data_IF_157025690687
#
_entry.id   IF_157025690687
#
_cell.length_a   1.000
_cell.length_b   1.000
_cell.length_c   1.000
_cell.angle_alpha   90.00
_cell.angle_beta   90.00
_cell.angle_gamma   90.00
#
_symmetry.space_group_name_H-M   'P 1'
#
loop_
_entity.id
_entity.type
_entity.pdbx_description
1 polymer ?
#
# COMPACT_ATOMS: atom_id res chain seq x y z
N UNK A 1 -42.22 36.66 -43.42
CA UNK A 1 -41.36 35.90 -43.99
C UNK A 1 -39.78 35.69 -42.99
N UNK A 2 -39.94 35.43 -42.06
CA UNK A 2 -38.77 35.05 -41.37
C UNK A 2 -39.24 33.84 -39.98
N UNK A 3 -39.07 32.79 -40.78
CA UNK A 3 -38.85 31.70 -39.90
C UNK A 3 -38.22 30.47 -40.15
N UNK A 4 -36.73 30.32 -40.18
CA UNK A 4 -35.89 29.26 -40.20
C UNK A 4 -34.62 28.92 -39.96
N UNK A 5 -33.70 30.06 -39.60
CA UNK A 5 -32.03 29.94 -39.38
C UNK A 5 -31.70 30.01 -38.16
N UNK A 6 -32.39 29.45 -37.03
CA UNK A 6 -32.10 29.28 -35.53
C UNK A 6 -31.79 27.67 -35.40
N UNK A 7 -32.40 27.09 -36.57
CA UNK A 7 -32.24 25.51 -35.78
C UNK A 7 -30.43 24.83 -36.78
N UNK A 8 -30.46 25.50 -37.72
CA UNK A 8 -28.71 24.90 -38.33
C UNK A 8 -27.55 25.17 -37.06
N UNK A 9 -27.70 26.67 -36.61
CA UNK A 9 -26.73 26.81 -35.87
C UNK A 9 -26.49 26.07 -34.33
N UNK A 10 -27.32 25.78 -33.58
CA UNK A 10 -27.67 25.13 -32.23
C UNK A 10 -27.13 23.33 -32.45
N UNK A 11 -27.84 22.67 -33.69
CA UNK A 11 -27.20 21.51 -34.53
C UNK A 11 -25.80 21.40 -34.74
N UNK A 12 -25.05 22.16 -35.40
CA UNK A 12 -23.89 22.48 -35.51
C UNK A 12 -22.97 22.78 -34.55
N UNK A 13 -23.32 23.31 -33.33
CA UNK A 13 -22.59 22.97 -31.78
C UNK A 13 -22.46 22.20 -31.15
N UNK A 14 -23.83 21.38 -31.13
CA UNK A 14 -23.87 20.12 -30.73
C UNK A 14 -22.89 19.56 -31.39
N UNK A 15 -22.96 19.54 -32.64
CA UNK A 15 -21.99 17.85 -33.51
C UNK A 15 -20.45 18.24 -33.19
N UNK A 16 -20.61 19.78 -32.74
CA UNK A 16 -18.68 20.35 -32.56
C UNK A 16 -18.38 19.48 -31.46
N UNK A 17 -19.44 20.03 -30.40
CA UNK A 17 -18.83 19.33 -28.74
C UNK A 17 -19.15 17.71 -28.77
N UNK A 18 -19.96 17.32 -29.46
CA UNK A 18 -19.59 15.89 -29.90
C UNK A 18 -18.44 15.27 -29.90
N UNK A 19 -18.18 15.86 -31.04
CA UNK A 19 -16.79 15.74 -32.47
C UNK A 19 -15.38 15.86 -31.34
N UNK A 20 -15.43 17.04 -30.33
CA UNK A 20 -14.62 17.68 -28.84
C UNK A 20 -14.61 16.31 -27.99
N UNK A 21 -15.81 15.70 -28.37
CA UNK A 21 -15.50 15.11 -26.74
C UNK A 21 -15.67 13.24 -27.41
N UNK A 22 -15.25 13.06 -28.89
CA UNK A 22 -15.39 11.57 -29.25
C UNK A 22 -13.87 12.00 -29.40
N UNK A 23 -12.81 13.05 -30.25
CA UNK A 23 -11.04 13.36 -30.18
C UNK A 23 -10.63 13.69 -28.45
N UNK A 24 -11.67 14.23 -27.28
CA UNK A 24 -11.51 13.85 -26.08
C UNK A 24 -11.31 12.36 -25.82
N UNK A 25 -11.05 11.32 -25.70
CA UNK A 25 -11.33 9.90 -25.33
C UNK A 25 -11.84 9.81 -23.93
N UNK A 26 -12.80 10.88 -23.76
CA UNK A 26 -13.26 10.58 -21.97
C UNK A 26 -14.36 9.48 -22.18
N UNK A 27 -13.56 8.13 -22.04
CA UNK A 27 -14.31 6.76 -21.17
C UNK A 27 -14.40 7.49 -19.69
N UNK A 28 -15.75 7.55 -19.73
CA UNK A 28 -16.26 7.62 -19.02
C UNK A 28 -15.55 6.14 -17.71
N UNK A 29 -15.31 6.73 -16.49
CA UNK A 29 -13.77 6.12 -15.91
C UNK A 29 -15.75 5.40 -14.77
N UNK A 30 -15.30 4.00 -15.11
CA UNK A 30 -16.38 2.85 -14.05
C UNK A 30 -15.94 3.14 -12.96
N UNK A 31 -16.05 3.59 -11.88
CA UNK A 31 -15.61 3.79 -10.47
C UNK A 31 -17.04 4.25 -10.12
N UNK A 32 -17.42 3.64 -9.06
CA UNK A 32 -18.87 3.40 -8.32
C UNK A 32 -18.36 4.34 -6.73
N UNK A 33 -18.76 5.27 -6.40
CA UNK A 33 -18.61 5.77 -5.17
C UNK A 33 -19.83 5.68 -4.47
N UNK A 34 -19.23 5.07 -3.17
CA UNK A 34 -20.08 4.22 -1.95
C UNK A 34 -20.40 4.96 -1.10
N UNK A 35 -21.89 5.28 -0.80
CA UNK A 35 -22.26 6.30 -0.06
C UNK A 35 -22.82 5.40 1.12
N UNK A 36 -23.25 4.27 1.22
CA UNK A 36 -23.50 3.22 2.09
C UNK A 36 -23.33 1.52 2.18
N UNK A 37 -22.68 1.26 2.96
CA UNK A 37 -22.56 -0.14 3.28
C UNK A 37 -23.18 -1.22 3.64
N UNK A 38 -23.80 -2.39 3.40
CA UNK A 38 -24.12 -3.21 4.33
C UNK A 38 -23.96 -3.40 5.71
N UNK A 39 -24.36 -3.08 7.07
CA UNK A 39 -23.93 -3.17 8.22
C UNK A 39 -23.69 -2.16 8.85
N UNK A 40 -23.11 -0.76 7.29
CA UNK A 40 -22.42 0.36 8.38
C UNK A 40 -24.32 1.55 8.47
N UNK A 41 -24.18 1.86 10.21
CA UNK A 41 -25.47 2.84 10.23
C UNK A 41 -25.36 4.22 9.59
N UNK A 42 -25.97 4.16 8.86
CA UNK A 42 -26.17 5.95 8.08
C UNK A 42 -25.30 5.70 6.73
N UNK A 43 -25.17 7.15 6.41
CA UNK A 43 -24.47 7.12 5.25
C UNK A 43 -23.07 7.08 5.83
N UNK A 44 -22.13 6.90 4.98
CA UNK A 44 -20.56 6.96 4.90
C UNK A 44 -19.93 8.29 5.30
N UNK A 45 -19.35 8.51 6.96
CA UNK A 45 -18.50 9.94 6.74
C UNK A 45 -17.73 10.35 6.26
N UNK A 46 -17.25 9.06 5.65
CA UNK A 46 -15.70 9.35 4.51
C UNK A 46 -15.94 9.10 2.82
N UNK A 47 -15.17 9.31 2.09
CA UNK A 47 -15.20 9.01 0.58
C UNK A 47 -14.97 7.95 0.30
N UNK A 48 -15.57 6.53 0.35
CA UNK A 48 -15.30 5.62 -0.39
C UNK A 48 -15.95 5.28 -2.09
N UNK A 49 -14.57 4.79 -2.76
CA UNK A 49 -14.91 4.63 -4.19
C UNK A 49 -14.27 3.04 -4.31
N UNK A 50 -14.77 2.61 -5.43
CA UNK A 50 -14.41 1.23 -6.07
C UNK A 50 -14.53 1.34 -7.49
N UNK A 51 -13.72 0.34 -7.83
CA UNK A 51 -13.57 0.17 -9.23
C UNK A 51 -12.91 -0.55 -9.84
N UNK A 52 -12.76 -0.86 -10.85
CA UNK A 52 -11.92 -1.57 -12.02
C UNK A 52 -10.89 -0.77 -13.04
N UNK A 53 -9.95 -1.04 -13.08
CA UNK A 53 -9.06 -0.57 -13.91
C UNK A 53 -8.35 -1.83 -14.71
N UNK A 54 -8.09 -1.38 -15.99
CA UNK A 54 -7.42 -2.80 -17.34
C UNK A 54 -6.56 -2.17 -17.08
N UNK A 55 -5.11 -3.24 -17.36
CA UNK A 55 -3.84 -3.30 -16.95
C UNK A 55 -3.28 -4.65 -18.49
N UNK A 56 -2.09 -4.30 -18.71
CA UNK A 56 -1.62 -4.27 -19.95
C UNK A 56 -2.14 -3.99 -21.36
N UNK A 57 -1.81 -4.24 -22.68
CA UNK A 57 -2.30 -3.87 -23.77
C UNK A 57 -3.42 -4.89 -24.11
N UNK A 58 -3.72 -5.90 -23.41
CA UNK A 58 -4.93 -6.02 -23.92
C UNK A 58 -6.38 -6.04 -23.07
N UNK A 59 -6.17 -5.25 -22.00
CA UNK A 59 -6.68 -5.06 -20.41
C UNK A 59 -7.47 -6.40 -20.42
N UNK A 60 -6.93 -7.52 -20.49
CA UNK A 60 -7.60 -8.51 -20.25
C UNK A 60 -7.12 -8.89 -18.41
N UNK A 61 -6.31 -8.38 -17.98
CA UNK A 61 -6.48 -8.37 -16.12
C UNK A 61 -6.76 -6.64 -16.05
N UNK A 62 -8.03 -7.21 -14.90
CA UNK A 62 -8.35 -5.74 -14.45
C UNK A 62 -8.41 -5.91 -12.96
N UNK A 63 -8.22 -5.17 -12.24
CA UNK A 63 -7.47 -4.79 -11.01
C UNK A 63 -8.31 -3.69 -10.10
N UNK A 64 -8.65 -4.55 -9.22
CA UNK A 64 -9.70 -4.10 -8.18
C UNK A 64 -9.64 -3.10 -6.75
N UNK A 65 -9.94 -1.77 -6.29
CA UNK A 65 -9.55 -1.13 -6.05
C UNK A 65 -10.52 -0.87 -5.07
N UNK A 66 -10.44 -0.45 -3.46
CA UNK A 66 -10.94 0.44 -2.70
C UNK A 66 -10.19 1.84 -2.60
N UNK A 67 -10.47 2.97 -2.96
CA UNK A 67 -10.11 4.30 -2.46
C UNK A 67 -10.49 5.06 -1.36
N UNK A 68 -9.79 5.16 -0.87
CA UNK A 68 -10.87 6.09 0.54
C UNK A 68 -9.93 7.54 0.70
N UNK A 69 -10.33 8.37 0.13
CA UNK A 69 -10.16 10.10 0.16
C UNK A 69 -9.38 10.49 1.57
N UNK A 70 -8.64 11.21 1.60
CA UNK A 70 -7.92 11.55 2.83
C UNK A 70 -9.39 12.66 3.68
N UNK A 71 -9.07 12.43 5.41
CA UNK A 71 -10.56 13.19 5.58
C UNK A 71 -9.95 14.51 6.18
N UNK A 72 -8.92 14.75 6.07
CA UNK A 72 -8.55 16.22 6.54
C UNK A 72 -8.69 17.15 5.10
N UNK A 73 -7.83 17.23 4.03
CA UNK A 73 -7.69 17.87 2.76
C UNK A 73 -7.00 16.89 1.45
N UNK A 74 -7.94 15.91 0.96
CA UNK A 74 -7.31 15.35 -0.24
C UNK A 74 -6.82 16.15 -1.28
N UNK A 75 -7.00 17.50 -1.28
CA UNK A 75 -6.13 18.24 -2.50
C UNK A 75 -4.40 18.08 -2.24
N UNK A 76 -4.43 18.35 -0.83
CA UNK A 76 -3.01 18.13 -0.32
C UNK A 76 -1.97 17.75 0.24
N UNK A 77 -3.14 16.48 1.04
CA UNK A 77 -2.52 15.37 1.52
C UNK A 77 -1.49 14.08 0.59
N UNK A 78 -0.80 13.62 1.36
CA UNK A 78 -0.31 12.22 0.47
C UNK A 78 -1.27 11.29 -0.33
N UNK A 79 -0.76 11.51 -1.26
CA UNK A 79 -1.69 9.67 -2.18
C UNK A 79 -0.96 8.54 -1.83
N UNK A 80 -1.47 7.46 -1.15
CA UNK A 80 -0.89 6.48 -1.18
C UNK A 80 -1.30 5.12 -1.82
N UNK A 81 -0.65 4.71 -2.35
CA UNK A 81 -0.66 2.86 -2.86
C UNK A 81 -0.45 2.03 -2.03
N UNK A 82 -1.14 1.25 -1.55
CA UNK A 82 -1.24 0.03 -0.61
C UNK A 82 -1.43 -1.47 -1.02
N UNK A 83 -0.76 -2.31 -1.24
CA UNK A 83 -0.46 -3.42 -1.01
C UNK A 83 -0.35 -4.28 -0.60
N UNK A 84 -1.68 -5.37 -0.24
CA UNK A 84 -0.88 -6.49 1.21
C UNK A 84 -0.08 -7.38 0.45
N UNK A 85 0.45 -8.30 1.48
CA UNK A 85 1.77 -9.63 0.70
C UNK A 85 0.72 -10.36 0.29
N UNK A 86 0.94 -11.79 1.28
CA UNK A 86 1.01 -13.04 0.94
C UNK A 86 2.04 -14.03 0.26
N UNK A 87 2.08 -14.15 -1.22
CA UNK A 87 1.58 -13.04 -2.37
C UNK A 87 -0.11 -13.34 -2.40
N UNK A 88 -1.10 -12.36 -2.82
CA UNK A 88 -2.38 -13.03 -3.43
C UNK A 88 -3.34 -12.71 -1.90
N UNK A 89 -3.10 -11.93 -1.02
CA UNK A 89 -3.88 -11.55 -0.26
C UNK A 89 -4.74 -10.20 -0.78
N UNK A 90 -5.85 -10.08 -0.48
CA UNK A 90 -6.59 -8.97 -0.83
C UNK A 90 -5.97 -7.49 0.20
N UNK A 91 -6.02 -6.57 -0.31
CA UNK A 91 -6.00 -5.71 0.55
C UNK A 91 -7.34 -4.57 1.29
N UNK A 92 -8.59 -5.44 1.16
CA UNK A 92 -10.03 -5.19 1.67
C UNK A 92 -9.42 -5.70 3.11
N UNK A 93 -8.56 -6.52 3.65
CA UNK A 93 -7.99 -6.78 5.26
C UNK A 93 -7.40 -5.95 5.70
N UNK A 94 -6.51 -5.14 4.84
CA UNK A 94 -5.52 -3.90 5.34
C UNK A 94 -6.61 -2.57 5.48
N UNK A 95 -7.81 -2.40 4.84
CA UNK A 95 -8.64 -1.08 4.84
C UNK A 95 -9.76 -1.56 6.17
N UNK A 96 -10.41 -3.07 6.66
CA UNK A 96 -11.00 -3.50 7.54
C UNK A 96 -10.64 -3.71 8.60
N UNK A 97 -9.42 -4.05 8.53
CA UNK A 97 -8.60 -4.95 9.80
C UNK A 97 -8.02 -3.49 10.59
N UNK A 98 -6.74 -3.08 9.68
CA UNK A 98 -5.86 -2.32 9.98
C UNK A 98 -5.78 -1.16 9.78
N UNK A 99 -5.51 -0.23 8.58
CA UNK A 99 -5.73 1.17 8.29
C UNK A 99 -6.48 2.04 7.83
N UNK A 100 -7.75 1.57 7.67
CA UNK A 100 -9.00 1.90 7.12
C UNK A 100 -9.97 2.67 8.01
N UNK A 101 -10.77 3.26 7.64
CA UNK A 101 -11.63 4.05 8.38
C UNK A 101 -13.09 3.39 9.30
N UNK A 102 -13.22 2.01 8.62
CA UNK A 102 -14.18 1.53 9.45
C UNK A 102 -13.53 -0.24 9.71
N UNK A 103 -14.21 -0.94 10.85
CA UNK A 103 -14.11 -2.39 10.98
C UNK A 103 -15.35 -3.15 11.16
N UNK A 104 -15.30 -4.41 11.28
CA UNK A 104 -15.96 -5.09 11.44
C UNK A 104 -16.03 -5.34 13.17
N UNK A 105 -17.86 -4.82 13.62
CA UNK A 105 -17.81 -4.68 15.47
C UNK A 105 -16.90 -5.98 15.74
N UNK A 106 -16.59 -6.09 16.69
CA UNK A 106 -16.33 -7.69 17.32
C UNK A 106 -17.28 -8.17 18.19
N UNK A 107 -18.06 -8.38 17.41
CA UNK A 107 -19.34 -9.27 18.36
C UNK A 107 -19.28 -10.75 17.75
N UNK A 108 -19.77 -11.70 18.43
CA UNK A 108 -20.39 -13.24 18.33
C UNK A 108 -21.73 -12.95 17.13
N UNK A 109 -21.28 -14.05 16.51
CA UNK A 109 -22.27 -14.35 15.25
C UNK A 109 -23.07 -14.47 15.69
N UNK A 110 -24.59 -13.91 15.16
CA UNK A 110 -25.93 -14.47 15.96
C UNK A 110 -27.04 -14.52 14.17
N UNK A 111 -26.12 -14.99 13.37
CA UNK A 111 -26.99 -14.73 12.01
C UNK A 111 -27.34 -13.97 11.20
N UNK A 112 -27.07 -12.80 11.59
CA UNK A 112 -27.16 -11.18 10.97
C UNK A 112 -25.75 -11.03 9.80
N UNK A 113 -26.36 -9.84 9.22
CA UNK A 113 -25.52 -9.32 8.62
C UNK A 113 -24.22 -8.70 9.63
N UNK A 114 -22.95 -9.06 9.74
CA UNK A 114 -21.93 -8.13 10.35
C UNK A 114 -22.42 -6.58 10.50
N UNK A 115 -22.30 -6.30 12.02
CA UNK A 115 -21.87 -4.59 12.08
C UNK A 115 -20.77 -3.85 11.72
N UNK A 116 -20.69 -3.03 11.22
CA UNK A 116 -19.64 -2.09 10.58
C UNK A 116 -19.69 -1.01 11.10
N UNK A 117 -18.38 -0.85 11.99
CA UNK A 117 -18.38 0.46 12.97
C UNK A 117 -16.58 1.79 12.19
N UNK A 118 -17.15 3.27 12.93
CA UNK A 118 -15.98 3.50 12.29
C UNK A 118 -14.73 2.93 13.77
N UNK A 119 -13.62 3.14 12.59
CA UNK A 119 -12.09 2.80 13.17
C UNK A 119 -11.54 3.81 13.45
N UNK A 120 -11.43 4.52 14.90
CA UNK A 120 -10.19 4.82 15.10
C UNK A 120 -8.90 5.22 14.65
N UNK A 121 -8.11 6.20 14.81
CA UNK A 121 -6.54 6.04 14.36
C UNK A 121 -6.55 5.80 12.89
N UNK A 122 -7.16 5.76 11.85
CA UNK A 122 -7.23 5.60 10.57
C UNK A 122 -6.02 5.95 10.11
N UNK A 123 -5.68 5.26 8.98
CA UNK A 123 -4.42 6.55 8.29
C UNK A 123 -4.95 7.33 7.12
N UNK A 124 -6.21 7.10 6.67
CA UNK A 124 -6.91 8.08 6.08
C UNK A 124 -7.26 9.23 6.50
N UNK A 125 -7.28 9.68 7.60
CA UNK A 125 -7.22 10.50 8.45
C UNK A 125 -6.59 11.79 7.63
N UNK A 126 -5.00 10.96 7.15
CA UNK A 126 -4.28 12.66 6.64
C UNK A 126 -3.54 12.09 5.81
N UNK A 127 -3.85 10.89 4.32
CA UNK A 127 -3.92 10.56 3.66
C UNK A 127 -5.09 10.08 2.50
N UNK A 128 -4.92 10.13 1.73
CA UNK A 128 -6.05 9.22 0.69
C UNK A 128 -4.76 8.25 0.18
N UNK A 129 -5.83 6.98 0.29
CA UNK A 129 -5.20 5.51 0.23
C UNK A 129 -6.24 4.93 -1.03
N UNK A 130 -5.47 4.39 -1.87
CA UNK A 130 -5.37 2.90 -2.66
C UNK A 130 -5.45 1.85 -2.38
N UNK A 131 -5.97 0.75 -1.63
CA UNK A 131 -5.72 -0.57 -1.18
C UNK A 131 -6.26 -1.38 -2.77
N UNK A 132 -5.14 -1.66 -2.97
CA UNK A 132 -5.10 -2.53 -4.31
C UNK A 132 -5.33 -3.70 -4.21
N UNK A 133 -6.24 -4.51 -5.14
CA UNK A 133 -6.32 -5.94 -5.28
C UNK A 133 -5.21 -6.70 -6.10
N UNK A 134 -4.06 -6.99 -5.38
CA UNK A 134 -2.70 -7.14 -6.31
C UNK A 134 -2.65 -8.42 -6.20
N UNK A 135 -1.80 -9.06 -6.88
CA UNK A 135 -1.57 -9.43 -8.26
C UNK A 135 -3.47 -9.91 -8.65
N UNK A 136 -3.18 -10.01 -10.28
CA UNK A 136 -4.70 -10.90 -10.88
C UNK A 136 -4.89 -11.90 -10.01
N UNK A 137 -6.39 -12.19 -9.91
CA UNK A 137 -6.72 -13.55 -9.58
C UNK A 137 -6.73 -12.89 -7.77
N UNK A 138 -6.02 -11.61 -6.73
CA UNK A 138 -6.63 -11.65 -5.66
C UNK A 138 -7.72 -10.84 -5.42
N UNK A 139 -8.27 -11.16 -4.50
CA UNK A 139 -9.90 -10.51 -3.69
C UNK A 139 -10.56 -10.38 -4.73
N UNK A 140 -11.16 -9.07 -5.36
CA UNK A 140 -12.03 -9.42 -6.61
C UNK A 140 -11.30 -9.12 -7.82
N UNK A 141 -10.12 -8.62 -8.21
CA UNK A 141 -8.99 -8.70 -9.02
C UNK A 141 -9.61 -9.76 -10.04
N UNK A 142 -9.56 -10.02 -11.52
CA UNK A 142 -10.02 -11.12 -11.88
C UNK A 142 -9.14 -11.26 -13.55
N UNK A 143 -9.19 -11.84 -14.32
CA UNK A 143 -8.29 -12.07 -15.12
C UNK A 143 -9.34 -12.40 -16.58
N UNK A 144 -10.10 -11.71 -17.80
CA UNK A 144 -10.54 -12.51 -18.68
C UNK A 144 -10.73 -13.69 -19.58
N UNK A 145 -9.71 -13.73 -19.54
CA UNK A 145 -9.47 -15.31 -19.91
C UNK A 145 -7.94 -15.82 -19.29
N UNK A 146 -7.80 -17.37 -19.56
CA UNK A 146 -6.85 -18.27 -18.84
C UNK A 146 -5.30 -17.95 -18.85
N UNK A 147 -4.90 -17.20 -19.97
CA UNK A 147 -3.65 -17.07 -20.21
C UNK A 147 -3.35 -15.21 -19.29
N UNK A 148 -4.24 -14.45 -19.13
CA UNK A 148 -4.26 -13.64 -18.18
C UNK A 148 -3.99 -13.68 -16.78
N UNK A 149 -4.30 -14.83 -16.46
CA UNK A 149 -4.59 -15.18 -14.76
C UNK A 149 -2.80 -15.59 -14.77
N UNK A 150 -2.00 -15.72 -14.94
CA UNK A 150 -0.72 -16.59 -15.20
C UNK A 150 -0.16 -14.81 -15.15
N UNK A 151 1.08 -14.17 -13.80
CA UNK A 151 1.77 -13.57 -13.94
C UNK A 151 2.52 -13.40 -13.34
N UNK A 152 4.00 -13.27 -13.75
CA UNK A 152 5.18 -13.18 -13.23
C UNK A 152 5.07 -11.72 -12.00
N UNK A 153 6.13 -11.68 -10.95
CA UNK A 153 6.79 -10.66 -10.02
C UNK A 153 6.75 -9.33 -10.62
N UNK A 154 7.15 -9.37 -11.86
CA UNK A 154 7.51 -8.06 -12.42
C UNK A 154 6.46 -7.76 -13.78
N UNK A 155 5.80 -9.02 -14.33
CA UNK A 155 4.52 -8.37 -14.53
C UNK A 155 4.02 -7.75 -14.13
N UNK A 156 3.19 -8.63 -12.76
CA UNK A 156 2.49 -8.08 -11.75
C UNK A 156 2.70 -6.99 -11.73
N UNK A 157 4.23 -6.28 -11.03
CA UNK A 157 4.44 -5.01 -10.56
C UNK A 157 4.39 -3.74 -12.01
N UNK A 158 4.46 -4.49 -13.12
CA UNK A 158 4.54 -3.52 -14.31
C UNK A 158 3.14 -3.45 -14.32
N UNK A 159 2.11 -4.06 -14.55
CA UNK A 159 0.50 -4.04 -14.13
C UNK A 159 0.15 -3.35 -13.30
N UNK A 160 0.68 -3.20 -11.33
CA UNK A 160 0.72 -2.08 -10.73
C UNK A 160 0.72 -0.63 -10.90
N UNK A 161 2.06 -0.20 -11.75
CA UNK A 161 2.52 0.71 -12.09
C UNK A 161 1.40 1.21 -13.17
N UNK A 162 1.18 0.64 -14.04
CA UNK A 162 0.25 0.84 -15.02
C UNK A 162 -1.07 0.99 -14.30
N UNK A 163 -1.35 0.00 -13.58
CA UNK A 163 -2.84 0.99 -12.53
C UNK A 163 -2.81 2.48 -12.14
N UNK A 164 -1.62 2.57 -11.46
CA UNK A 164 -1.69 3.86 -11.11
C UNK A 164 -1.61 4.64 -12.04
N UNK A 165 -0.82 4.84 -13.07
CA UNK A 165 -0.99 5.61 -14.14
C UNK A 165 -2.13 5.67 -14.44
N UNK A 166 -3.02 4.84 -15.02
CA UNK A 166 -4.18 5.30 -15.47
C UNK A 166 -5.66 5.48 -14.26
N UNK A 167 -5.02 5.17 -12.85
CA UNK A 167 -6.42 5.48 -11.80
C UNK A 167 -5.84 7.02 -11.87
N UNK A 168 -4.58 7.54 -12.10
CA UNK A 168 -4.03 9.05 -12.01
C UNK A 168 -4.64 10.08 -13.60
N UNK A 169 -4.53 9.64 -14.58
CA UNK A 169 -5.68 9.80 -15.73
C UNK A 169 -7.13 10.17 -15.30
N UNK A 170 -7.58 9.00 -14.52
CA UNK A 170 -9.31 9.53 -14.04
C UNK A 170 -9.38 10.12 -12.76
N UNK A 171 -8.10 10.31 -11.95
CA UNK A 171 -8.30 11.08 -11.04
C UNK A 171 -7.35 12.15 -11.24
N UNK A 172 -7.28 13.42 -12.45
CA UNK A 172 -6.19 14.22 -12.40
C UNK A 172 -6.31 15.49 -10.61
N UNK A 173 -6.72 15.71 -10.01
CA UNK A 173 -6.82 16.33 -9.23
C UNK A 173 -5.95 15.50 -8.05
N UNK A 174 -5.02 14.51 -8.14
CA UNK A 174 -4.48 13.84 -7.09
C UNK A 174 -3.34 13.86 -7.91
N UNK A 175 -2.76 14.02 -8.98
CA UNK A 175 -1.83 14.03 -9.89
C UNK A 175 -0.45 14.62 -9.17
N UNK A 176 -0.85 16.19 -8.37
CA UNK A 176 0.22 17.00 -7.80
C UNK A 176 0.28 16.49 -6.35
N UNK A 177 -0.30 15.53 -6.01
CA UNK A 177 -0.79 15.31 -4.24
C UNK A 177 1.13 14.39 -4.18
N UNK A 178 1.44 14.77 -3.00
CA UNK A 178 3.03 13.57 -2.35
C UNK A 178 2.56 12.42 -2.55
N UNK A 179 3.10 11.45 -3.72
CA UNK A 179 2.59 10.07 -3.89
C UNK A 179 3.70 9.47 -2.98
N UNK A 180 2.98 8.26 -2.23
CA UNK A 180 3.63 6.83 -1.55
C UNK A 180 3.28 6.31 -2.40
N UNK A 181 4.30 4.93 -1.88
CA UNK A 181 3.16 3.36 -2.13
C UNK A 181 4.14 2.51 -0.58
N UNK A 182 3.07 2.16 -0.06
CA UNK A 182 3.06 1.06 0.93
C UNK A 182 2.94 -0.49 0.67
N UNK A 183 3.17 -1.38 1.45
CA UNK A 183 3.07 -2.65 1.62
C UNK A 183 3.85 -3.59 3.02
N UNK A 184 3.56 -4.68 2.85
CA UNK A 184 3.50 -5.20 4.34
C UNK A 184 4.07 -6.76 3.68
N UNK A 185 4.82 -7.25 4.30
CA UNK A 185 5.14 -8.86 4.35
C UNK A 185 5.53 -9.09 2.88
N UNK A 186 4.94 -9.82 2.22
CA UNK A 186 5.84 -10.29 0.97
C UNK A 186 5.21 -9.47 -0.22
N UNK A 187 5.00 -8.16 0.27
CA UNK A 187 4.97 -7.07 -0.53
C UNK A 187 6.30 -6.30 -0.83
N UNK A 188 7.33 -5.98 0.52
CA UNK A 188 8.47 -5.85 0.61
C UNK A 188 10.02 -6.51 -0.86
N UNK A 189 9.10 -7.15 -1.52
CA UNK A 189 9.85 -7.09 -2.65
C UNK A 189 9.17 -6.68 -3.91
N UNK A 190 7.93 -6.53 -4.08
CA UNK A 190 7.66 -5.62 -5.23
C UNK A 190 7.34 -4.14 -5.35
N UNK A 191 6.65 -3.97 -3.91
CA UNK A 191 7.08 -2.86 -3.85
C UNK A 191 8.33 -1.50 -4.42
N UNK A 192 9.80 -2.26 -3.82
CA UNK A 192 11.25 -1.46 -4.71
C UNK A 192 11.06 -1.29 -5.58
N UNK A 193 10.26 -2.51 -6.70
CA UNK A 193 10.57 -2.75 -7.72
C UNK A 193 9.10 -2.04 -8.32
N UNK A 194 7.90 -1.75 -8.18
CA UNK A 194 7.04 -0.54 -8.19
C UNK A 194 7.75 0.82 -8.67
N UNK A 195 8.23 0.94 -7.38
CA UNK A 195 9.09 2.14 -7.37
C UNK A 195 9.78 2.85 -7.92
N UNK A 196 10.78 1.77 -8.58
CA UNK A 196 11.75 1.69 -9.45
C UNK A 196 10.91 2.30 -11.34
N UNK A 197 9.97 1.19 -11.39
CA UNK A 197 9.03 1.83 -12.55
C UNK A 197 8.45 3.03 -12.29
N UNK A 198 8.41 3.85 -11.47
CA UNK A 198 7.67 4.77 -11.61
C UNK A 198 8.68 6.28 -11.52
N UNK A 199 10.07 5.97 -11.42
CA UNK A 199 11.15 6.48 -11.36
C UNK A 199 11.60 6.32 -13.11
N UNK A 200 11.63 5.40 -13.28
CA UNK A 200 12.32 4.91 -14.84
C UNK A 200 10.99 5.70 -15.83
N UNK A 201 9.99 5.62 -15.32
CA UNK A 201 8.42 6.00 -16.26
C UNK A 201 8.41 7.89 -16.02
N UNK A 202 8.86 8.19 -15.03
CA UNK A 202 8.68 9.53 -14.34
C UNK A 202 10.06 10.18 -15.64
N UNK A 203 11.39 10.11 -15.71
CA UNK A 203 12.63 10.05 -16.08
C UNK A 203 12.05 9.59 -18.16
N UNK A 204 11.44 9.09 -18.58
CA UNK A 204 11.04 8.91 -19.78
C UNK A 204 10.31 9.98 -20.30
N UNK A 205 9.80 10.49 -19.24
CA UNK A 205 8.59 11.46 -19.62
C UNK A 205 6.94 10.87 -19.84
N UNK A 206 7.16 9.66 -19.37
CA UNK A 206 5.63 9.13 -18.98
C UNK A 206 4.61 10.45 -18.32
N UNK A 207 3.69 10.40 -18.71
CA UNK A 207 2.46 11.35 -18.19
C UNK A 207 1.61 10.14 -17.31
N UNK A 208 0.81 10.21 -16.27
CA UNK A 208 1.14 11.89 -15.75
C UNK A 208 2.08 11.69 -14.86
N UNK A 209 3.14 12.71 -14.88
CA UNK A 209 3.85 12.77 -13.98
C UNK A 209 3.88 12.49 -12.45
N UNK A 210 4.42 11.57 -11.65
CA UNK A 210 4.21 10.72 -10.26
C UNK A 210 4.88 11.89 -9.37
N UNK A 211 4.46 12.24 -8.44
CA UNK A 211 5.25 13.17 -7.46
C UNK A 211 5.42 12.19 -6.36
N UNK A 212 6.29 10.90 -6.42
CA UNK A 212 6.99 10.47 -6.09
C UNK A 212 8.34 10.91 -5.21
N UNK A 213 7.77 10.37 -3.64
CA UNK A 213 8.31 11.11 -2.39
C UNK A 213 9.07 9.92 -1.41
N UNK A 214 8.29 8.46 -1.59
CA UNK A 214 8.97 7.68 -1.34
C UNK A 214 7.82 6.42 -1.00
N UNK A 215 8.72 5.58 0.06
CA UNK A 215 7.68 4.50 0.08
C UNK A 215 7.90 3.43 2.01
N UNK A 216 7.02 3.05 2.16
CA UNK A 216 7.08 2.11 3.81
C UNK A 216 6.57 0.45 3.30
N UNK A 217 7.15 0.17 4.59
CA UNK A 217 6.88 -1.59 4.34
C UNK A 217 6.96 -1.91 6.16
N UNK A 218 5.84 -2.44 5.99
CA UNK A 218 5.75 -3.30 7.63
C UNK A 218 5.77 -4.93 7.23
N UNK A 219 6.55 -5.27 8.28
CA UNK A 219 7.51 -6.16 8.70
C UNK A 219 7.51 -7.31 7.24
N UNK A 220 8.46 -6.63 6.31
CA UNK A 220 8.46 -6.82 5.17
C UNK A 220 9.87 -8.33 4.94
N UNK A 221 9.55 -8.96 4.14
CA UNK A 221 10.07 -10.38 3.36
C UNK A 221 10.69 -9.23 2.31
N UNK A 222 12.09 -8.80 2.64
CA UNK A 222 13.20 -8.64 1.45
C UNK A 222 13.89 -9.61 1.25
N UNK A 223 14.13 -10.48 1.61
CA UNK A 223 15.22 -11.71 1.71
C UNK A 223 14.55 -13.07 1.38
N UNK A 224 15.39 -14.32 0.58
CA UNK A 224 14.77 -15.07 1.07
C UNK A 224 15.31 -15.69 2.58
N UNK A 225 16.10 -15.49 2.90
CA UNK A 225 16.55 -15.57 4.50
C UNK A 225 15.54 -15.28 5.52
N UNK A 226 14.79 -14.47 5.22
CA UNK A 226 13.88 -13.88 6.22
C UNK A 226 12.98 -14.89 7.26
N UNK A 227 12.72 -16.19 6.87
CA UNK A 227 12.46 -17.43 7.24
C UNK A 227 13.49 -18.05 8.15
N UNK A 228 14.98 -18.12 7.93
CA UNK A 228 16.10 -18.68 8.87
C UNK A 228 15.90 -18.04 10.20
N UNK A 229 15.56 -17.03 9.98
CA UNK A 229 15.59 -16.12 11.40
C UNK A 229 14.75 -16.84 12.11
N UNK A 230 13.51 -17.42 11.54
CA UNK A 230 12.33 -17.69 13.04
C UNK A 230 12.88 -18.53 13.98
N UNK A 231 13.93 -19.46 13.62
CA UNK A 231 14.31 -20.42 14.71
C UNK A 231 15.01 -19.44 15.71
N UNK A 232 16.13 -18.43 15.01
CA UNK A 232 16.31 -18.18 16.61
C UNK A 232 15.64 -17.14 17.12
N UNK A 233 14.70 -16.72 16.49
CA UNK A 233 13.00 -16.17 17.24
C UNK A 233 12.61 -16.68 18.16
N UNK A 234 12.32 -17.87 17.84
CA UNK A 234 11.27 -18.72 19.07
C UNK A 234 12.31 -19.54 19.94
N UNK A 235 13.39 -19.18 19.42
CA UNK A 235 14.19 -19.71 20.97
C UNK A 235 14.43 -18.59 21.56
N UNK A 236 14.92 -17.38 21.37
CA UNK A 236 14.95 -16.13 21.91
C UNK A 236 13.91 -15.93 22.67
N UNK A 237 12.20 -16.20 22.28
CA UNK A 237 11.33 -15.95 23.00
C UNK A 237 10.69 -17.33 23.86
N UNK A 238 11.45 -18.51 23.98
CA UNK A 238 11.30 -19.11 24.60
C UNK A 238 10.25 -20.17 24.15
N UNK A 239 10.17 -20.28 23.11
CA UNK A 239 9.10 -21.15 23.19
C UNK A 239 9.60 -22.54 21.87
N UNK A 240 10.59 -22.39 22.17
CA UNK A 240 11.66 -24.19 22.00
C UNK A 240 12.73 -24.19 22.93
N UNK A 241 13.10 -25.23 22.73
CA UNK A 241 14.45 -25.48 24.32
C UNK A 241 15.52 -25.05 23.39
N UNK A 242 16.84 -25.11 23.85
CA UNK A 242 18.07 -25.31 23.60
C UNK A 242 18.23 -26.69 23.18
N UNK A 243 17.74 -27.75 23.03
CA UNK A 243 18.29 -29.23 22.30
C UNK A 243 17.13 -29.03 20.63
N UNK A 244 16.22 -28.07 20.45
CA UNK A 244 15.54 -28.00 19.51
C UNK A 244 16.30 -26.95 18.70
N UNK A 245 16.72 -25.93 19.24
CA UNK A 245 17.57 -24.84 18.48
C UNK A 245 19.23 -25.39 18.42
N UNK A 246 19.52 -26.38 18.93
CA UNK A 246 21.12 -26.99 18.18
C UNK A 246 20.62 -27.69 17.18
N UNK A 247 19.59 -28.55 17.18
CA UNK A 247 19.52 -29.30 15.85
C UNK A 247 19.16 -28.31 14.80
N UNK A 248 18.30 -27.59 14.87
CA UNK A 248 18.07 -26.75 14.03
C UNK A 248 19.10 -25.76 12.79
N UNK A 249 20.15 -25.68 14.16
CA UNK A 249 21.42 -24.91 13.12
C UNK A 249 22.06 -25.95 12.94
N UNK A 250 21.84 -27.30 13.11
CA UNK A 250 22.90 -27.58 12.53
C UNK A 250 22.79 -27.80 11.00
N UNK A 251 21.38 -27.76 10.38
CA UNK A 251 20.42 -27.93 9.25
C UNK A 251 21.02 -26.80 8.33
N UNK A 252 20.77 -25.50 9.03
CA UNK A 252 20.97 -24.12 7.92
C UNK A 252 22.47 -23.72 8.06
N UNK A 253 22.95 -23.99 6.71
CA UNK A 253 24.40 -23.35 6.39
C UNK A 253 24.20 -22.47 5.08
N UNK A 254 24.57 -21.43 5.61
CA UNK A 254 24.30 -20.45 4.75
C UNK A 254 24.19 -20.57 3.29
N UNK A 255 23.46 -19.48 2.72
CA UNK A 255 23.39 -19.02 1.13
C UNK A 255 24.16 -17.45 1.25
N UNK A 256 24.91 -16.77 0.53
CA UNK A 256 25.13 -15.71 0.52
C UNK A 256 24.69 -14.84 -0.82
N UNK A 257 23.50 -14.13 -0.70
CA UNK A 257 23.16 -13.57 -2.15
C UNK A 257 23.17 -11.71 -2.33
N UNK A 258 22.99 -11.52 -3.70
CA UNK A 258 22.94 -10.26 -3.75
C UNK A 258 21.76 -9.47 -3.72
N UNK A 259 21.70 -8.72 -2.98
CA UNK A 259 20.74 -7.63 -2.28
C UNK A 259 20.55 -6.98 -3.35
N UNK A 260 19.26 -6.95 -3.89
CA UNK A 260 19.16 -5.55 -4.91
C UNK A 260 18.90 -4.42 -4.43
N UNK A 261 20.26 -3.78 -4.62
CA UNK A 261 20.55 -1.98 -4.32
C UNK A 261 19.85 -1.38 -5.37
N UNK A 262 18.28 -1.50 -4.92
CA UNK A 262 17.90 0.23 -5.47
C UNK A 262 17.81 1.29 -5.26
N UNK A 263 18.37 2.24 -6.55
CA UNK A 263 18.75 3.52 -6.00
C UNK A 263 17.83 4.07 -5.96
N UNK A 264 17.28 4.14 -4.61
CA UNK A 264 15.92 4.53 -4.29
C UNK A 264 16.25 6.18 -3.79
N UNK A 265 15.11 6.91 -4.57
CA UNK A 265 14.91 8.11 -4.65
C UNK A 265 14.05 8.60 -3.14
N UNK A 266 13.95 9.42 -2.53
CA UNK A 266 12.70 9.65 -1.35
C UNK A 266 13.13 9.06 0.08
N UNK A 267 12.03 9.34 0.40
CA UNK A 267 11.85 8.89 2.13
C UNK A 267 11.47 7.54 2.23
N UNK A 268 11.93 6.56 3.36
CA UNK A 268 11.92 5.54 3.15
C UNK A 268 11.80 4.68 4.78
N UNK A 269 10.24 3.97 4.76
CA UNK A 269 10.04 3.98 6.28
C UNK A 269 10.29 1.88 6.95
N UNK A 270 10.57 1.71 6.79
CA UNK A 270 10.70 -0.31 7.19
C UNK A 270 10.15 0.24 8.90
N UNK A 271 8.99 -0.47 8.99
CA UNK A 271 8.69 -0.92 10.80
C UNK A 271 8.26 -2.51 10.84
N UNK A 272 9.02 -2.96 11.80
CA UNK A 272 8.19 -4.42 12.07
C UNK A 272 7.88 -4.48 13.70
N UNK A 273 6.33 -5.15 13.52
CA UNK A 273 6.48 -5.56 15.37
C UNK A 273 7.26 -6.85 15.53
N UNK A 274 7.71 -6.57 16.66
CA UNK A 274 8.67 -6.84 17.86
C UNK A 274 8.41 -8.40 18.25
N UNK A 275 7.17 -8.38 17.90
CA UNK A 275 6.56 -9.83 18.31
C UNK A 275 5.79 -11.20 17.48
N UNK A 276 6.34 -10.15 15.99
CA UNK A 276 6.42 -10.83 14.47
C UNK A 276 7.49 -12.33 14.35
N UNK A 277 6.70 -13.21 14.41
CA UNK A 277 7.60 -14.63 14.21
C UNK A 277 7.36 -15.18 12.54
N UNK A 278 6.78 -14.45 11.73
CA UNK A 278 6.47 -14.68 10.59
C UNK A 278 7.49 -14.01 9.60
N UNK A 279 8.20 -12.81 10.10
CA UNK A 279 9.40 -11.94 9.69
C UNK A 279 9.94 -11.32 10.99
N UNK A 280 10.61 -11.76 11.27
CA UNK A 280 11.72 -11.45 12.71
C UNK A 280 11.85 -10.01 12.15
N UNK A 281 12.41 -9.38 13.10
CA UNK A 281 12.76 -7.62 13.07
C UNK A 281 14.13 -7.92 13.14
N UNK A 282 14.84 -8.63 13.42
CA UNK A 282 15.94 -8.87 13.29
C UNK A 282 16.33 -9.49 11.86
N UNK A 283 16.03 -9.83 11.02
CA UNK A 283 16.21 -10.22 9.86
C UNK A 283 15.96 -9.20 9.34
N UNK A 284 14.48 -8.03 9.37
CA UNK A 284 14.99 -6.91 8.48
C UNK A 284 16.23 -6.12 9.23
N UNK A 285 17.03 -5.84 10.01
CA UNK A 285 17.72 -5.24 10.66
C UNK A 285 19.08 -5.40 9.97
N UNK A 286 18.92 -6.92 9.78
CA UNK A 286 20.37 -7.85 8.90
C UNK A 286 19.97 -7.19 7.82
N UNK A 287 19.05 -7.61 6.88
CA UNK A 287 19.28 -6.24 5.59
C UNK A 287 18.76 -5.74 5.42
N UNK A 288 18.79 -4.09 6.33
CA UNK A 288 18.78 -3.01 6.15
C UNK A 288 20.38 -2.91 6.50
N UNK A 289 21.44 -3.76 7.46
CA UNK A 289 22.82 -3.46 7.42
C UNK A 289 23.69 -3.86 6.28
N UNK A 290 23.09 -5.02 5.29
CA UNK A 290 23.58 -5.21 4.07
C UNK A 290 23.72 -4.48 2.63
N UNK A 291 22.66 -3.08 3.13
CA UNK A 291 22.89 -2.56 2.02
C UNK A 291 23.79 -1.24 2.56
N UNK A 292 24.33 -1.16 3.50
CA UNK A 292 25.41 -0.75 3.90
C UNK A 292 25.43 0.68 3.58
N UNK A 293 24.09 1.52 4.31
CA UNK A 293 24.10 3.00 4.45
C UNK A 293 24.44 3.76 5.95
N UNK A 294 25.01 4.66 5.90
CA UNK A 294 25.51 5.11 7.05
C UNK A 294 24.47 5.19 8.07
N UNK A 295 24.85 5.52 9.31
CA UNK A 295 23.82 5.70 10.28
C UNK A 295 23.76 7.12 10.96
N UNK A 296 22.62 7.93 11.08
CA UNK A 296 23.23 9.24 11.10
C UNK A 296 22.28 9.17 12.67
N UNK A 297 21.37 8.27 13.17
CA UNK A 297 20.62 8.48 14.38
C UNK A 297 20.40 6.93 14.88
N UNK A 298 21.57 6.42 15.60
CA UNK A 298 21.63 5.53 16.53
C UNK A 298 20.20 4.88 17.56
N UNK A 299 20.25 3.41 17.06
CA UNK A 299 19.10 3.05 17.80
C UNK A 299 18.88 3.54 19.22
N UNK A 300 17.56 4.11 19.06
CA UNK A 300 17.05 4.33 20.70
C UNK A 300 15.46 4.27 20.74
N UNK A 301 14.75 4.50 21.81
CA UNK A 301 13.56 4.23 21.91
C UNK A 301 12.91 5.73 21.49
N UNK A 302 11.54 5.33 20.48
CA UNK A 302 10.48 6.06 20.62
C UNK A 302 9.36 5.93 20.91
N UNK A 303 8.51 6.90 21.23
CA UNK A 303 7.59 7.28 22.53
C UNK A 303 5.94 7.50 21.59
N UNK A 304 4.56 7.21 22.27
CA UNK A 304 4.00 7.77 22.58
C UNK A 304 3.06 7.98 23.70
N UNK A 305 2.66 9.53 23.29
CA UNK A 305 1.51 9.64 24.81
C UNK A 305 2.51 9.29 25.89
N UNK A 306 3.80 9.74 25.69
CA UNK A 306 5.33 9.04 27.44
C UNK A 306 5.90 7.55 27.16
N UNK A 307 4.67 6.81 27.37
CA UNK A 307 5.32 5.02 27.30
C UNK A 307 6.17 4.77 25.66
N UNK A 308 7.15 3.95 25.79
CA UNK A 308 7.96 3.28 24.78
C UNK A 308 6.97 3.05 23.71
N UNK A 309 6.79 3.32 22.56
CA UNK A 309 6.35 2.70 21.49
C UNK A 309 7.00 1.49 20.62
N UNK A 310 8.48 1.46 20.88
CA UNK A 310 9.56 1.13 20.30
C UNK A 310 11.03 1.22 19.82
N UNK A 311 11.88 1.03 19.46
CA UNK A 311 12.77 1.24 19.04
C UNK A 311 13.14 1.65 17.47
N UNK A 312 14.04 3.13 17.54
CA UNK A 312 14.13 3.22 15.65
C UNK A 312 15.50 3.90 15.57
N UNK A 313 15.79 4.04 14.31
CA UNK A 313 17.40 4.11 14.11
C UNK A 313 17.09 4.78 12.60
N UNK A 314 17.82 5.84 12.09
CA UNK A 314 17.63 6.61 10.90
C UNK A 314 19.29 6.36 9.79
N UNK A 315 19.01 6.51 8.31
CA UNK A 315 20.35 6.40 7.53
C UNK A 315 20.35 7.47 6.72
N UNK A 316 21.36 7.36 5.70
CA UNK A 316 22.23 8.68 5.32
C UNK A 316 21.02 8.87 3.75
N UNK A 317 20.23 8.06 3.30
CA UNK A 317 18.99 7.27 2.92
C UNK A 317 18.32 8.06 2.66
N UNK A 318 17.95 8.44 3.86
CA UNK A 318 16.69 9.07 4.56
C UNK A 318 15.92 8.21 4.78
N UNK A 319 16.22 6.79 5.02
CA UNK A 319 15.42 5.38 5.70
C UNK A 319 15.38 5.26 6.98
N UNK A 320 14.08 5.66 7.61
CA UNK A 320 14.04 5.05 8.90
C UNK A 320 13.29 4.01 9.21
N UNK A 321 14.28 3.01 10.25
CA UNK A 321 13.66 1.98 10.59
C UNK A 321 12.91 2.08 11.96
N UNK A 322 12.18 1.36 12.42
CA UNK A 322 11.32 1.70 13.62
C UNK A 322 10.98 0.20 14.07
N UNK A 323 11.12 -0.30 15.49
CA UNK A 323 9.56 -1.41 15.73
C UNK A 323 8.76 -1.42 16.49
N UNK A 324 7.91 -1.47 16.37
CA UNK A 324 6.77 -1.73 17.09
C UNK A 324 6.33 -2.55 18.77
N UNK A 325 6.60 -2.21 19.63
CA UNK A 325 6.58 -2.95 20.55
C UNK A 325 5.30 -3.69 20.88
N UNK A 326 5.19 -4.77 21.15
CA UNK A 326 4.23 -5.77 21.36
C UNK A 326 3.50 -6.17 20.01
N UNK A 327 4.08 -5.79 19.15
CA UNK A 327 3.29 -6.29 17.68
C UNK A 327 3.32 -7.19 16.99
N UNK A 328 2.61 -7.77 16.49
CA UNK A 328 3.12 -9.14 15.66
C UNK A 328 2.68 -8.83 14.04
N UNK A 329 2.59 -9.58 13.14
CA UNK A 329 2.87 -8.95 11.75
C UNK A 329 1.64 -8.19 11.15
N UNK A 330 0.62 -8.00 11.41
CA UNK A 330 -0.47 -7.02 10.99
C UNK A 330 -0.60 -5.84 12.27
N UNK A 331 1.17 -5.14 12.44
CA UNK A 331 1.34 -4.30 13.49
C UNK A 331 -0.02 -3.20 14.02
N UNK A 332 -0.65 -2.57 12.81
CA UNK A 332 -1.78 -1.73 13.24
C UNK A 332 -3.09 -2.13 13.73
N UNK A 333 -3.15 -3.66 13.80
CA UNK A 333 -4.03 -3.68 13.82
C UNK A 333 -4.21 -4.44 15.59
N UNK A 334 -3.44 -4.16 15.95
CA UNK A 334 -2.74 -4.79 17.01
C UNK A 334 -2.19 -3.00 18.20
N UNK A 335 -1.92 -2.89 17.46
CA UNK A 335 -1.12 -1.38 17.80
C UNK A 335 -1.66 -0.10 16.94
N UNK A 336 -2.65 -0.15 16.96
CA UNK A 336 -3.12 1.32 16.39
C UNK A 336 -2.93 2.71 16.55
N UNK A 337 -2.63 2.94 17.85
CA UNK A 337 -2.05 4.04 18.23
C UNK A 337 -0.74 4.61 17.54
N UNK A 338 0.02 3.72 17.83
CA UNK A 338 1.24 3.75 17.89
C UNK A 338 2.11 3.58 16.59
N UNK A 339 0.77 3.05 15.60
CA UNK A 339 1.34 3.07 14.13
C UNK A 339 0.78 4.21 13.78
N UNK A 340 -0.13 4.77 13.93
CA UNK A 340 -1.17 5.70 13.61
C UNK A 340 -0.22 7.22 13.45
N UNK A 341 0.62 6.80 15.04
CA UNK A 341 1.87 8.50 15.30
C UNK A 341 2.97 8.09 14.78
N UNK A 342 3.29 7.09 14.67
CA UNK A 342 4.49 6.48 13.42
C UNK A 342 4.21 7.09 12.29
N UNK A 343 2.84 6.69 11.48
CA UNK A 343 2.37 7.18 9.69
C UNK A 343 2.53 8.48 9.83
N UNK A 344 1.90 9.12 11.07
CA UNK A 344 1.87 11.01 11.01
C UNK A 344 3.22 11.39 10.75
N UNK A 345 4.09 11.41 11.64
CA UNK A 345 5.23 11.74 11.99
C UNK A 345 6.34 11.50 11.05
N UNK A 346 6.14 10.48 10.04
CA UNK A 346 7.13 10.13 8.75
C UNK A 346 6.12 10.82 7.89
N UNK A 347 4.97 10.35 7.85
CA UNK A 347 4.41 11.81 7.04
C UNK A 347 4.85 12.97 6.57
N UNK A 348 4.87 13.42 7.77
CA UNK A 348 5.13 14.85 8.12
C UNK A 348 6.94 15.43 8.52
N UNK A 349 7.86 14.10 7.97
CA UNK A 349 9.42 14.70 7.77
C UNK A 349 9.23 14.77 9.27
N UNK A 350 8.77 14.21 10.49
CA UNK A 350 9.16 14.14 11.61
C UNK A 350 9.56 13.35 12.73
N UNK A 351 10.78 13.84 13.35
CA UNK A 351 11.24 12.36 14.32
C UNK A 351 10.39 11.44 14.40
N UNK A 352 10.75 9.94 14.72
CA UNK A 352 9.97 8.96 15.79
C UNK A 352 10.06 9.64 16.90
#
# INVERSE_FOLDING_TARGET
MAKSEWKGEFVGTLLLVLQVCLKLGVVAAVFSRVEFLPGFDGQLPFQLETGYIGVDESEDVQLFYYFVKSQSNSRTDPLVLWITGGPGCTSLSRLVYEIGPFAFEAAEYNGSLPRLVLKPHSWTEVASIIFLDWPVGTGFSYARNAKAHESTSLQASDQAYQFLRKFLVDHPELVSNPFYIGGDSYSGRPVPIIVQLISNGNENGNEPLIDLKGYLLGNPIATPFDYSYRVQFAHGMGLISDELHETFNQVSNYYLFRVFHCHILGSHLLSSGDHDMVVPHFGTQEWIRSLNYNIIDDWRPWNVEGPVAGYTRTYANQMTFATVKGAGHTAPEFKPVECRAMFKRWMSYEPL
#
